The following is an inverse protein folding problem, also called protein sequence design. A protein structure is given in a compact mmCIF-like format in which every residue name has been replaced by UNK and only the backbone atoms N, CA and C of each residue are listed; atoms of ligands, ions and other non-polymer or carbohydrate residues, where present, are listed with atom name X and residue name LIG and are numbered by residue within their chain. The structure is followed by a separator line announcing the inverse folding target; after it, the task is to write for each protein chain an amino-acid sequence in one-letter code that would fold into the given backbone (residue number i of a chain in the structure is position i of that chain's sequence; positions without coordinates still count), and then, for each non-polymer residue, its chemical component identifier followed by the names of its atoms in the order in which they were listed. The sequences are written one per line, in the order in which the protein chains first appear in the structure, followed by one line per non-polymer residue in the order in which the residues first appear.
data_IF_817400800368
#
_entry.id   IF_817400800368
#
_cell.length_a   1.000
_cell.length_b   1.000
_cell.length_c   1.000
_cell.angle_alpha   90.00
_cell.angle_beta   90.00
_cell.angle_gamma   90.00
#
_symmetry.space_group_name_H-M   'P 1'
#
loop_
_entity.id
_entity.type
_entity.pdbx_description
1 polymer ?
#
# COMPACT_ATOMS: atom_id res chain seq x y z
N UNK A 1 11.94 -2.36 -28.83
CA UNK A 1 13.28 -3.31 -28.36
C UNK A 1 14.24 -2.93 -28.71
N UNK A 2 15.29 -2.85 -27.21
CA UNK A 2 16.27 -3.59 -27.28
C UNK A 2 16.29 -4.47 -26.11
N UNK A 3 16.94 -6.09 -25.80
CA UNK A 3 17.07 -6.66 -24.80
C UNK A 3 18.23 -6.31 -23.97
N UNK A 4 18.36 -6.25 -22.52
CA UNK A 4 19.09 -6.21 -21.91
C UNK A 4 19.38 -7.53 -21.34
N UNK A 5 20.23 -7.74 -21.01
CA UNK A 5 21.04 -9.17 -20.88
C UNK A 5 22.22 -8.74 -19.69
N UNK A 6 21.82 -9.08 -18.58
CA UNK A 6 22.64 -9.25 -17.18
C UNK A 6 23.32 -10.38 -17.07
N UNK A 7 24.95 -10.41 -16.77
CA UNK A 7 25.70 -11.22 -16.04
C UNK A 7 25.65 -11.50 -15.38
N UNK A 8 25.78 -12.83 -14.50
CA UNK A 8 25.83 -13.53 -13.29
C UNK A 8 27.22 -13.49 -13.28
N UNK A 9 27.13 -13.35 -11.66
CA UNK A 9 28.41 -13.27 -10.96
C UNK A 9 29.91 -14.50 -10.94
N UNK A 10 30.34 -14.70 -11.11
CA UNK A 10 31.11 -15.31 -11.55
C UNK A 10 32.33 -15.47 -10.11
N UNK A 11 32.73 -16.34 -9.05
CA UNK A 11 33.16 -16.56 -7.87
C UNK A 11 34.86 -16.52 -8.00
N UNK A 12 35.80 -15.27 -7.80
CA UNK A 12 37.07 -15.38 -8.04
C UNK A 12 37.72 -16.02 -6.87
N UNK A 13 38.03 -17.25 -7.02
CA UNK A 13 38.91 -17.79 -6.06
C UNK A 13 40.29 -16.89 -5.55
N UNK A 14 40.78 -16.45 -4.91
CA UNK A 14 41.75 -15.87 -4.49
C UNK A 14 42.95 -17.03 -4.32
N UNK A 15 44.08 -17.26 -4.81
CA UNK A 15 45.29 -17.43 -4.65
C UNK A 15 45.95 -16.95 -3.85
N UNK A 16 46.08 -17.00 -2.43
CA UNK A 16 47.72 -16.55 -1.31
C UNK A 16 48.91 -17.67 -1.24
N UNK A 17 49.84 -17.34 -2.42
CA UNK A 17 51.46 -17.40 -2.38
C UNK A 17 52.25 -16.89 -1.39
N UNK A 18 52.65 -17.77 -0.45
CA UNK A 18 53.38 -17.42 0.84
C UNK A 18 54.56 -18.65 1.23
N UNK A 19 55.51 -17.45 1.00
CA UNK A 19 57.18 -18.41 0.74
C UNK A 19 56.94 -19.29 2.07
N UNK A 20 58.81 -20.22 1.27
CA UNK A 20 59.61 -21.66 1.75
C UNK A 20 60.37 -21.34 3.16
N UNK A 21 59.92 -22.21 4.30
CA UNK A 21 61.22 -21.82 5.26
C UNK A 21 60.61 -23.57 6.31
N UNK A 22 61.45 -24.21 6.03
CA UNK A 22 62.17 -25.28 6.88
C UNK A 22 61.60 -26.00 8.10
N UNK A 23 60.96 -27.59 7.67
CA UNK A 23 60.43 -28.40 9.08
C UNK A 23 61.38 -28.73 10.07
N UNK A 24 61.02 -29.30 11.25
CA UNK A 24 61.40 -30.00 12.24
C UNK A 24 59.94 -30.48 12.59
N UNK A 25 60.02 -31.63 13.45
CA UNK A 25 58.69 -32.64 13.37
C UNK A 25 58.52 -32.51 14.79
N UNK A 26 57.44 -31.67 15.36
CA UNK A 26 56.73 -32.25 17.03
C UNK A 26 55.91 -33.25 16.49
N UNK A 27 56.19 -34.39 17.07
CA UNK A 27 55.37 -35.87 17.58
C UNK A 27 54.03 -35.71 18.51
N UNK A 28 53.27 -35.59 17.56
CA UNK A 28 52.01 -35.39 18.36
C UNK A 28 51.19 -36.86 18.38
N UNK A 29 50.64 -36.58 19.37
CA UNK A 29 50.51 -38.45 20.03
C UNK A 29 48.66 -38.66 19.66
N UNK A 30 48.44 -39.56 19.07
CA UNK A 30 47.47 -39.84 18.25
C UNK A 30 45.81 -39.79 18.94
N UNK A 31 46.06 -39.82 20.15
CA UNK A 31 44.60 -40.15 21.55
C UNK A 31 43.68 -38.37 21.30
N UNK A 32 44.65 -36.91 21.21
CA UNK A 32 44.09 -35.88 21.30
C UNK A 32 43.03 -35.61 20.06
N UNK A 33 43.39 -35.91 18.84
CA UNK A 33 42.72 -35.74 17.87
C UNK A 33 40.88 -35.99 17.87
N UNK A 34 41.01 -36.85 18.42
CA UNK A 34 39.16 -37.70 18.45
C UNK A 34 38.25 -36.48 19.05
N UNK A 35 38.88 -35.97 20.31
CA UNK A 35 38.14 -35.06 21.33
C UNK A 35 37.93 -33.76 20.63
N UNK A 36 39.17 -32.72 20.32
CA UNK A 36 39.11 -31.77 19.58
C UNK A 36 37.70 -31.70 18.50
N UNK A 37 38.06 -32.78 17.52
CA UNK A 37 36.63 -33.18 16.48
C UNK A 37 35.19 -33.06 16.89
N UNK A 38 34.93 -33.87 18.09
CA UNK A 38 33.75 -34.51 18.89
C UNK A 38 33.43 -32.78 19.38
N UNK A 39 34.34 -32.24 20.03
CA UNK A 39 33.38 -30.61 20.49
C UNK A 39 33.27 -29.47 18.79
N UNK A 40 34.40 -29.84 18.33
CA UNK A 40 34.03 -28.69 17.09
C UNK A 40 32.66 -29.05 16.32
N UNK A 41 32.13 -30.25 16.40
CA UNK A 41 30.93 -30.56 15.60
C UNK A 41 29.86 -30.65 16.46
N UNK A 42 30.05 -30.29 17.86
CA UNK A 42 28.66 -30.12 18.73
C UNK A 42 28.41 -28.52 18.37
N UNK A 43 29.55 -27.79 18.56
CA UNK A 43 29.86 -26.31 18.50
C UNK A 43 28.81 -25.91 17.37
N UNK A 44 29.53 -26.93 16.00
CA UNK A 44 28.90 -26.20 14.21
C UNK A 44 27.36 -27.03 14.55
N UNK A 45 26.70 -27.77 15.34
CA UNK A 45 25.09 -28.48 15.33
C UNK A 45 24.46 -27.43 16.19
N UNK A 46 24.81 -26.29 16.95
CA UNK A 46 24.25 -25.59 17.88
C UNK A 46 24.55 -24.05 16.94
N UNK A 47 25.59 -23.92 16.80
CA UNK A 47 25.49 -22.76 15.49
C UNK A 47 24.31 -23.06 14.51
N UNK A 48 24.26 -23.99 13.61
CA UNK A 48 23.09 -23.80 12.71
C UNK A 48 21.73 -23.97 13.26
N UNK A 49 21.87 -24.49 14.72
CA UNK A 49 20.06 -24.83 15.23
C UNK A 49 19.66 -22.87 15.94
N UNK A 50 21.10 -22.12 16.21
CA UNK A 50 20.25 -20.82 16.34
C UNK A 50 20.36 -19.80 14.52
N UNK A 51 21.20 -20.00 14.01
CA UNK A 51 21.05 -19.30 12.56
C UNK A 51 19.60 -19.96 11.44
N UNK A 52 19.05 -21.47 12.13
CA UNK A 52 17.41 -21.61 11.67
C UNK A 52 16.02 -21.14 12.20
N UNK A 53 16.77 -20.27 13.79
CA UNK A 53 15.42 -19.58 14.38
C UNK A 53 15.51 -17.91 13.98
N UNK A 54 16.45 -17.49 13.45
CA UNK A 54 15.99 -16.24 13.16
C UNK A 54 15.73 -16.25 11.54
N UNK A 55 15.59 -17.27 10.84
CA UNK A 55 14.36 -17.67 9.26
C UNK A 55 13.27 -17.71 9.66
N UNK A 56 12.84 -18.02 11.52
CA UNK A 56 11.52 -18.32 11.20
C UNK A 56 10.89 -16.94 11.95
N UNK A 57 11.48 -16.02 12.25
CA UNK A 57 10.96 -14.53 12.03
C UNK A 57 10.03 -14.58 11.06
N UNK A 58 8.40 -15.34 11.88
CA UNK A 58 7.49 -15.13 10.86
C UNK A 58 6.91 -13.60 10.71
N UNK A 59 7.67 -12.73 9.60
CA UNK A 59 6.93 -11.97 9.07
C UNK A 59 5.48 -11.82 8.76
N UNK A 60 4.56 -11.52 9.98
CA UNK A 60 3.11 -11.55 9.44
C UNK A 60 2.70 -10.39 8.29
N UNK A 61 3.49 -10.70 7.59
CA UNK A 61 2.92 -9.78 6.38
C UNK A 61 2.08 -9.38 6.41
N UNK A 62 1.80 -8.26 6.41
CA UNK A 62 0.37 -7.25 7.06
C UNK A 62 -0.57 -7.64 5.17
N UNK A 63 -1.87 -7.81 5.08
CA UNK A 63 -2.38 -8.46 3.99
C UNK A 63 -2.17 -6.81 3.60
N UNK A 64 -2.27 -6.98 2.29
CA UNK A 64 -2.02 -5.59 1.27
C UNK A 64 -3.15 -5.12 0.97
N UNK A 65 -3.20 -3.64 0.97
CA UNK A 65 -4.59 -2.75 0.18
C UNK A 65 -4.08 -3.02 -1.04
N UNK A 66 -5.76 -3.61 -1.16
CA UNK A 66 -6.20 -3.28 -3.08
C UNK A 66 -7.01 -2.46 -3.77
N UNK A 67 -6.63 -0.72 -4.29
CA UNK A 67 -7.70 -0.27 -4.69
C UNK A 67 -7.86 -0.03 -6.07
N UNK A 68 -9.21 -0.08 -6.32
CA UNK A 68 -9.49 -1.03 -7.69
C UNK A 68 -9.70 0.58 -8.04
N UNK A 69 -9.20 1.71 -8.92
CA UNK A 69 -10.00 2.56 -9.30
C UNK A 69 -10.61 2.84 -10.94
N UNK A 70 -11.52 2.88 -10.60
CA UNK A 70 -12.38 2.60 -11.64
C UNK A 70 -12.81 3.83 -12.69
N UNK A 71 -12.24 4.25 -13.77
CA UNK A 71 -12.07 5.39 -14.16
C UNK A 71 -12.83 5.55 -15.18
N UNK A 72 -14.17 6.49 -14.79
CA UNK A 72 -14.93 7.14 -15.43
C UNK A 72 -14.97 7.40 -16.70
N UNK A 73 -15.77 7.54 -17.87
CA UNK A 73 -15.45 7.58 -19.18
C UNK A 73 -15.32 8.94 -19.83
N UNK A 74 -15.58 9.94 -18.81
CA UNK A 74 -15.41 11.61 -19.01
C UNK A 74 -14.00 12.16 -18.65
N UNK A 75 -13.13 11.24 -17.57
CA UNK A 75 -11.89 11.66 -17.22
C UNK A 75 -11.09 12.08 -18.29
N UNK A 76 -10.64 13.16 -18.63
CA UNK A 76 -9.94 13.31 -19.65
C UNK A 76 -8.67 12.92 -19.38
N UNK A 77 -7.54 12.62 -18.34
CA UNK A 77 -6.45 11.79 -18.13
C UNK A 77 -6.60 10.16 -18.43
N UNK A 78 -5.97 10.23 -19.44
CA UNK A 78 -5.68 9.24 -20.44
C UNK A 78 -4.81 7.99 -19.58
N UNK A 79 -3.65 8.66 -18.79
CA UNK A 79 -2.15 8.11 -18.46
C UNK A 79 -2.46 7.48 -17.20
N UNK A 80 -2.98 6.04 -16.72
CA UNK A 80 -2.62 5.54 -14.99
C UNK A 80 -1.68 6.09 -14.70
N UNK A 81 -0.40 6.61 -14.96
CA UNK A 81 0.91 6.53 -14.45
C UNK A 81 0.63 8.42 -13.99
N UNK A 82 0.31 8.87 -14.55
CA UNK A 82 -0.24 10.68 -14.24
C UNK A 82 -1.55 10.45 -13.02
N UNK A 83 -2.34 9.67 -13.36
CA UNK A 83 -3.83 9.66 -12.47
C UNK A 83 -2.63 8.96 -11.38
N UNK A 84 -1.72 7.89 -11.04
CA UNK A 84 -1.33 7.04 -10.10
C UNK A 84 -0.18 8.44 -9.27
N UNK A 85 0.31 9.40 -10.07
CA UNK A 85 1.38 10.30 -9.46
C UNK A 85 0.92 11.64 -8.85
N UNK A 86 -0.48 12.00 -9.48
CA UNK A 86 -0.94 13.30 -9.06
C UNK A 86 -1.74 12.79 -8.07
N UNK A 87 -2.67 11.94 -7.84
CA UNK A 87 -4.01 11.87 -6.86
C UNK A 87 -3.69 10.89 -6.28
N UNK A 88 -2.18 9.70 -6.21
CA UNK A 88 -2.35 8.36 -5.18
C UNK A 88 -0.77 8.29 -4.74
N UNK A 89 0.21 8.45 -5.28
CA UNK A 89 1.68 8.28 -4.61
C UNK A 89 1.45 8.87 -3.74
N UNK A 90 1.44 9.68 -3.30
CA UNK A 90 1.75 10.38 -2.19
C UNK A 90 0.37 10.23 -1.31
N UNK A 91 -0.29 9.54 -1.29
CA UNK A 91 -1.60 8.99 -0.38
C UNK A 91 -1.26 7.49 -0.36
N UNK A 92 -0.44 6.96 -1.15
CA UNK A 92 0.06 5.22 -0.89
C UNK A 92 1.40 5.27 0.18
N UNK A 93 2.31 6.34 0.21
CA UNK A 93 3.07 7.05 1.18
C UNK A 93 2.84 7.31 2.69
N UNK A 94 1.79 7.53 2.41
CA UNK A 94 0.66 8.27 4.06
C UNK A 94 0.65 6.73 4.47
N UNK A 95 -0.17 6.08 3.92
CA UNK A 95 -0.87 4.92 4.31
C UNK A 95 0.01 3.63 4.10
N UNK A 96 1.09 3.35 3.55
CA UNK A 96 2.32 2.59 4.14
C UNK A 96 2.87 2.93 5.06
N UNK A 97 3.02 4.72 5.33
CA UNK A 97 4.22 4.58 6.41
C UNK A 97 3.63 4.38 8.06
N UNK A 98 2.30 4.42 8.04
CA UNK A 98 1.42 3.89 9.33
C UNK A 98 0.94 2.71 9.54
N UNK A 99 0.17 2.04 8.42
CA UNK A 99 -0.41 1.14 8.23
C UNK A 99 0.77 -0.20 8.72
N UNK A 100 1.95 -0.20 7.87
CA UNK A 100 2.74 -0.96 7.16
C UNK A 100 2.41 -1.96 6.10
N UNK A 101 1.42 -1.67 5.46
CA UNK A 101 0.64 -2.37 4.17
C UNK A 101 0.80 -1.71 3.25
N UNK A 102 1.24 -2.71 2.37
CA UNK A 102 1.11 -2.25 1.04
C UNK A 102 0.39 -1.75 -0.21
N UNK A 103 0.31 -0.91 -0.50
CA UNK A 103 -1.03 -0.21 -1.35
C UNK A 103 -0.86 -1.07 -3.22
N UNK A 104 -1.46 -1.48 -3.36
CA UNK A 104 -2.03 -1.91 -5.24
C UNK A 104 -2.63 -0.99 -5.30
N UNK A 105 -2.61 -0.52 -7.26
CA UNK A 105 -3.37 0.37 -7.36
C UNK A 105 -3.64 -0.32 -8.76
N UNK A 106 -5.48 -1.07 -9.06
CA UNK A 106 -5.64 -1.46 -10.61
C UNK A 106 -6.79 -0.36 -10.75
N UNK A 107 -5.95 -0.06 -12.64
CA UNK A 107 -7.11 0.60 -12.99
C UNK A 107 -7.68 0.13 -13.97
N UNK A 108 -9.05 0.53 -13.91
CA UNK A 108 -10.01 -0.16 -14.50
C UNK A 108 -10.92 0.73 -15.42
N UNK A 109 -11.35 0.39 -16.86
CA UNK A 109 -11.84 1.26 -17.95
C UNK A 109 -13.01 0.42 -18.50
N UNK A 110 -14.00 1.07 -19.23
CA UNK A 110 -14.57 0.42 -19.93
C UNK A 110 -15.70 -0.47 -19.87
N UNK A 111 -16.38 -0.60 -18.27
CA UNK A 111 -17.00 -1.99 -18.10
C UNK A 111 -18.55 -0.59 -17.83
N UNK A 112 -19.34 -1.99 -18.72
CA UNK A 112 -20.70 -0.64 -18.83
C UNK A 112 -21.71 -1.08 -17.51
N UNK A 113 -22.19 0.27 -17.36
CA UNK A 113 -23.17 0.26 -16.35
C UNK A 113 -22.17 0.91 -14.99
N UNK A 114 -21.04 0.68 -15.27
CA UNK A 114 -20.18 1.36 -14.22
C UNK A 114 -19.15 2.32 -14.39
N UNK A 115 -18.31 1.96 -15.12
CA UNK A 115 -17.21 3.14 -15.63
C UNK A 115 -18.04 4.56 -16.48
N UNK A 116 -18.92 4.06 -17.15
CA UNK A 116 -20.45 4.74 -17.71
C UNK A 116 -21.20 6.07 -17.09
N UNK A 117 -21.68 5.17 -15.62
CA UNK A 117 -22.87 5.58 -14.79
C UNK A 117 -22.85 6.65 -14.78
N UNK A 118 -23.91 7.07 -15.23
CA UNK A 118 -24.75 8.54 -14.73
C UNK A 118 -24.51 9.09 -13.68
N UNK A 119 -23.70 9.78 -13.10
CA UNK A 119 -23.22 9.96 -11.80
C UNK A 119 -23.82 11.15 -11.36
N UNK A 120 -24.31 12.11 -12.30
CA UNK A 120 -24.31 13.49 -12.12
C UNK A 120 -25.78 13.81 -11.50
N UNK A 121 -26.36 14.00 -10.49
CA UNK A 121 -27.24 13.49 -9.95
C UNK A 121 -27.62 14.34 -8.77
N UNK A 122 -28.68 15.05 -8.60
CA UNK A 122 -29.01 16.08 -7.44
C UNK A 122 -28.81 15.27 -6.02
N UNK A 123 -29.43 14.56 -6.10
CA UNK A 123 -29.64 13.24 -5.00
C UNK A 123 -28.52 12.29 -4.99
N UNK A 124 -27.53 12.38 -4.41
CA UNK A 124 -26.37 12.00 -3.88
C UNK A 124 -26.47 10.97 -3.63
N UNK A 125 -26.95 10.40 -2.17
CA UNK A 125 -27.54 9.39 -1.68
C UNK A 125 -28.21 7.91 -2.39
N UNK A 126 -29.21 8.47 -3.26
CA UNK A 126 -29.80 7.76 -4.56
C UNK A 126 -29.08 7.56 -5.55
N UNK A 127 -28.46 8.61 -5.93
CA UNK A 127 -27.46 8.11 -6.73
C UNK A 127 -25.74 7.20 -6.89
N UNK A 128 -25.28 7.53 -5.55
CA UNK A 128 -25.09 6.27 -5.50
C UNK A 128 -25.04 4.86 -5.21
N UNK A 129 -26.41 5.02 -4.27
CA UNK A 129 -26.87 3.60 -4.20
C UNK A 129 -27.42 2.62 -5.25
N UNK A 130 -27.61 3.39 -6.61
CA UNK A 130 -27.59 3.06 -7.75
C UNK A 130 -26.53 2.62 -8.48
N UNK A 131 -25.86 3.57 -8.38
CA UNK A 131 -24.00 2.95 -8.93
C UNK A 131 -23.56 1.87 -8.01
N UNK A 132 -23.80 1.80 -6.35
CA UNK A 132 -23.02 0.90 -5.79
C UNK A 132 -23.90 -0.64 -6.19
N UNK A 133 -24.97 -0.80 -6.38
CA UNK A 133 -25.85 -1.87 -7.18
C UNK A 133 -25.08 -2.35 -8.14
N UNK A 134 -24.87 -1.43 -9.16
CA UNK A 134 -24.04 -2.25 -10.89
C UNK A 134 -22.73 -2.27 -10.12
N UNK A 135 -21.74 -1.61 -9.51
CA UNK A 135 -20.84 -1.88 -9.06
C UNK A 135 -20.62 -3.47 -8.15
N UNK A 136 -21.70 -3.64 -7.69
CA UNK A 136 -21.50 -4.94 -6.88
C UNK A 136 -22.06 -6.13 -7.63
N UNK A 137 -23.02 -6.00 -8.45
CA UNK A 137 -23.07 -7.01 -9.62
C UNK A 137 -22.13 -7.62 -9.91
N UNK A 138 -21.48 -6.62 -10.89
CA UNK A 138 -20.05 -6.72 -11.50
C UNK A 138 -19.00 -7.63 -10.32
N UNK A 139 -18.85 -7.01 -9.26
CA UNK A 139 -18.15 -8.03 -8.33
C UNK A 139 -18.47 -8.89 -8.26
N UNK A 140 -19.81 -9.27 -7.75
CA UNK A 140 -20.11 -10.64 -8.20
C UNK A 140 -20.01 -11.30 -9.31
N UNK A 141 -20.06 -11.05 -10.26
CA UNK A 141 -20.13 -11.72 -11.78
C UNK A 141 -18.40 -11.49 -11.88
N UNK A 142 -17.43 -10.97 -11.37
CA UNK A 142 -15.74 -11.10 -11.52
C UNK A 142 -15.17 -11.92 -10.61
N UNK A 143 -16.35 -12.50 -9.28
CA UNK A 143 -15.77 -13.19 -8.14
C UNK A 143 -14.32 -12.03 -7.30
N UNK A 144 -14.66 -10.71 -7.17
CA UNK A 144 -13.87 -9.82 -6.79
C UNK A 144 -14.20 -10.11 -5.27
N UNK A 145 -13.15 -9.54 -4.23
CA UNK A 145 -12.90 -9.23 -3.08
C UNK A 145 -13.98 -8.40 -2.55
N UNK A 146 -14.68 -8.59 -1.58
CA UNK A 146 -15.55 -7.65 -0.61
C UNK A 146 -15.28 -7.37 0.70
N UNK A 147 -14.06 -7.17 0.92
CA UNK A 147 -13.37 -6.83 2.57
C UNK A 147 -12.81 -5.92 2.91
N UNK A 148 -12.34 -5.91 3.99
CA UNK A 148 -11.84 -4.60 4.58
C UNK A 148 -10.70 -4.33 3.91
N UNK A 149 -10.28 -4.97 3.18
CA UNK A 149 -8.67 -4.39 2.35
C UNK A 149 -8.96 -4.62 0.95
N UNK A 150 -9.87 -4.17 0.30
CA UNK A 150 -10.29 -4.35 -1.13
C UNK A 150 -11.68 -3.08 -1.39
N UNK A 151 -10.65 -1.94 -2.24
CA UNK A 151 -11.48 -0.79 -2.33
C UNK A 151 -11.82 -0.94 -3.67
N UNK A 152 -13.27 0.22 -3.69
CA UNK A 152 -13.49 0.12 -5.37
C UNK A 152 -14.10 1.62 -5.40
N UNK A 153 -13.54 2.60 -6.13
CA UNK A 153 -13.12 3.80 -6.13
C UNK A 153 -13.95 4.13 -7.91
N UNK A 154 -14.99 5.02 -7.98
CA UNK A 154 -15.28 5.29 -9.35
C UNK A 154 -14.49 7.23 -9.05
N UNK A 155 -13.90 7.20 -10.12
CA UNK A 155 -13.18 7.99 -10.38
C UNK A 155 -14.14 8.85 -11.36
N UNK A 156 -14.47 10.41 -11.42
CA UNK A 156 -15.08 11.18 -12.19
C UNK A 156 -14.33 12.64 -12.61
N UNK A 157 -14.87 12.89 -14.08
CA UNK A 157 -13.84 14.11 -14.04
C UNK A 157 -14.70 15.84 -13.18
N UNK A 158 -15.98 15.46 -12.94
CA UNK A 158 -16.56 16.63 -12.48
C UNK A 158 -17.63 16.21 -10.90
N UNK A 159 -17.52 17.10 -10.19
CA UNK A 159 -18.47 16.90 -9.25
C UNK A 159 -19.94 15.99 -9.43
N UNK A 160 -20.20 15.58 -8.27
CA UNK A 160 -21.69 14.29 -8.14
C UNK A 160 -22.72 15.38 -8.30
N UNK A 161 -22.67 16.83 -7.66
CA UNK A 161 -23.74 17.70 -7.68
C UNK A 161 -23.35 19.51 -8.06
N UNK A 162 -24.29 19.88 -7.40
CA UNK A 162 -22.93 21.72 -7.63
C UNK A 162 -22.26 21.85 -6.28
N UNK A 163 -21.81 21.27 -5.73
CA UNK A 163 -20.65 20.79 -4.34
C UNK A 163 -20.58 19.82 -3.76
N UNK A 164 -21.03 18.27 -4.30
CA UNK A 164 -20.49 17.39 -3.69
C UNK A 164 -19.67 16.63 -4.75
N UNK A 165 -17.98 16.77 -4.02
CA UNK A 165 -17.39 16.13 -4.73
C UNK A 165 -16.96 14.68 -4.62
N UNK A 166 -17.72 13.87 -3.74
CA UNK A 166 -17.18 12.57 -3.48
C UNK A 166 -18.48 12.13 -2.82
N UNK A 167 -18.43 10.30 -2.63
CA UNK A 167 -19.26 10.02 -1.48
C UNK A 167 -18.81 8.52 -1.07
N UNK A 168 -18.85 8.23 -0.37
CA UNK A 168 -18.34 7.17 0.42
C UNK A 168 -19.08 6.64 1.55
N UNK A 169 -19.40 5.21 1.64
CA UNK A 169 -20.03 4.61 3.39
C UNK A 169 -19.07 4.74 4.25
N UNK A 170 -18.74 5.22 5.45
CA UNK A 170 -18.12 4.59 6.27
C UNK A 170 -18.22 3.23 6.46
N UNK A 171 -16.31 2.84 6.51
CA UNK A 171 -16.43 1.09 6.70
C UNK A 171 -16.36 0.16 5.79
N UNK A 172 -16.98 0.84 4.23
CA UNK A 172 -17.46 0.52 3.10
C UNK A 172 -16.21 0.23 2.07
N UNK A 173 -16.63 -0.25 1.24
CA UNK A 173 -15.98 -0.90 -0.09
C UNK A 173 -15.67 -0.27 -1.29
N UNK A 174 -16.67 0.40 -1.40
CA UNK A 174 -17.24 1.29 -2.71
C UNK A 174 -17.43 3.04 -2.20
N UNK A 175 -16.96 3.80 -3.56
CA UNK A 175 -17.25 5.20 -2.99
C UNK A 175 -16.73 5.94 -4.34
N UNK A 176 -17.30 6.76 -5.06
CA UNK A 176 -17.33 8.02 -6.53
C UNK A 176 -16.41 8.59 -5.55
N UNK A 177 -15.49 9.56 -5.88
CA UNK A 177 -14.69 10.92 -6.39
C UNK A 177 -14.29 11.31 -7.59
N UNK A 178 -14.30 13.02 -7.56
CA UNK A 178 -14.08 13.60 -8.21
C UNK A 178 -12.94 13.88 -8.44
N UNK A 179 -12.55 14.39 -9.68
CA UNK A 179 -11.03 14.56 -9.86
C UNK A 179 -10.84 16.14 -9.65
N UNK A 180 -11.98 17.01 -10.13
CA UNK A 180 -11.85 18.40 -9.39
C UNK A 180 -10.89 18.34 -8.08
N UNK A 181 -10.58 18.19 -7.80
CA UNK A 181 -9.87 18.36 -6.47
C UNK A 181 -8.64 16.92 -6.28
N UNK A 182 -7.52 17.13 -5.85
CA UNK A 182 -6.54 16.62 -5.77
C UNK A 182 -6.63 15.66 -4.38
N UNK A 183 -7.46 15.77 -3.50
CA UNK A 183 -7.63 15.01 -2.32
C UNK A 183 -9.16 14.64 -1.80
N UNK A 184 -9.92 14.49 -2.88
CA UNK A 184 -11.31 13.98 -2.97
C UNK A 184 -11.35 12.41 -3.05
N UNK A 185 -10.51 12.09 -4.20
CA UNK A 185 -10.03 10.45 -3.50
C UNK A 185 -9.51 9.83 -2.32
N UNK A 186 -8.64 10.76 -1.89
CA UNK A 186 -7.91 9.94 -1.12
C UNK A 186 -8.63 10.44 0.34
N UNK A 187 -9.70 11.28 0.52
CA UNK A 187 -10.83 11.76 1.51
C UNK A 187 -11.90 10.67 1.71
N UNK A 188 -12.10 10.30 0.77
CA UNK A 188 -13.37 8.73 0.04
C UNK A 188 -12.71 7.71 0.57
N UNK A 189 -11.23 7.54 0.39
CA UNK A 189 -11.12 6.08 0.45
C UNK A 189 -10.56 6.36 2.05
N UNK A 190 -10.20 7.23 2.97
CA UNK A 190 -10.25 7.60 3.89
C UNK A 190 -11.56 7.10 5.01
N UNK A 191 -12.98 7.89 4.54
CA UNK A 191 -14.06 7.04 5.01
C UNK A 191 -14.65 5.09 4.79
N UNK A 192 -13.72 4.72 3.53
CA UNK A 192 -13.43 3.80 3.63
C UNK A 192 -12.77 2.88 4.52
N UNK A 193 -11.54 3.68 4.94
CA UNK A 193 -10.78 3.03 5.93
C UNK A 193 -10.93 2.49 6.84
N UNK A 194 -11.96 3.73 7.11
CA UNK A 194 -12.57 3.99 8.71
C UNK A 194 -12.26 5.20 9.04
N UNK A 195 -11.42 6.06 8.55
CA UNK A 195 -11.45 7.62 9.08
C UNK A 195 -12.71 8.08 9.19
N UNK A 196 -12.52 9.40 9.90
CA UNK A 196 -14.32 10.03 10.37
C UNK A 196 -13.90 11.58 10.09
N UNK A 197 -14.32 12.62 9.48
CA UNK A 197 -14.44 14.28 10.21
C UNK A 197 -14.01 14.60 10.85
N UNK A 198 -14.43 14.02 12.49
CA UNK A 198 -14.47 14.35 13.46
C UNK A 198 -13.06 14.12 13.87
N UNK A 199 -11.97 13.47 13.35
CA UNK A 199 -10.64 13.19 13.98
C UNK A 199 -9.62 13.91 12.96
N UNK A 200 -10.34 14.65 11.67
CA UNK A 200 -9.56 15.64 11.45
C UNK A 200 -9.19 16.83 11.79
N UNK A 201 -8.15 17.37 11.14
CA UNK A 201 -7.34 18.23 11.94
C UNK A 201 -7.02 19.86 10.27
N UNK A 202 -7.30 20.85 10.96
CA UNK A 202 -6.16 22.06 10.58
C UNK A 202 -4.97 22.25 11.36
N UNK A 203 -3.67 22.11 10.04
CA UNK A 203 -2.72 22.18 11.00
C UNK A 203 -1.51 23.16 10.54
N UNK A 204 -0.86 24.39 11.45
CA UNK A 204 0.25 25.25 10.79
C UNK A 204 1.22 24.39 10.38
N UNK A 205 1.63 24.70 9.22
CA UNK A 205 3.26 23.73 8.64
C UNK A 205 3.80 24.48 7.66
N UNK A 206 5.12 24.87 7.85
CA UNK A 206 5.59 25.72 6.95
C UNK A 206 5.59 27.09 6.52
N UNK A 207 4.47 27.85 7.56
CA UNK A 207 4.01 29.41 7.17
C UNK A 207 2.73 29.35 7.12
N UNK A 208 2.60 28.40 6.84
CA UNK A 208 0.78 28.40 6.23
C UNK A 208 -0.08 27.23 6.75
N UNK A 209 -1.83 27.49 6.84
CA UNK A 209 -2.64 26.71 7.25
C UNK A 209 -2.92 25.39 6.09
N UNK A 210 -2.93 24.21 6.37
CA UNK A 210 -3.50 23.41 5.44
C UNK A 210 -4.63 22.37 6.24
N UNK A 211 -5.12 21.60 5.68
CA UNK A 211 -6.17 21.02 6.20
C UNK A 211 -5.56 19.24 5.55
N UNK A 212 -6.06 18.20 6.65
CA UNK A 212 -5.83 16.84 6.11
C UNK A 212 -7.14 16.37 6.02
N UNK A 213 -6.31 15.06 5.14
CA UNK A 213 -7.31 14.73 4.50
C UNK A 213 -9.34 14.65 4.32
N UNK A 214 -9.54 14.53 5.48
CA UNK A 214 -11.04 14.03 5.76
C UNK A 214 -11.46 14.90 6.74
N UNK A 215 -10.89 16.43 6.15
CA UNK A 215 -11.81 17.50 6.80
C UNK A 215 -12.91 17.83 6.03
N UNK A 216 -14.13 18.35 6.37
CA UNK A 216 -15.60 17.86 5.72
C UNK A 216 -15.83 18.58 4.86
N UNK A 217 -15.74 20.01 4.78
CA UNK A 217 -15.72 21.17 4.21
C UNK A 217 -14.60 21.69 3.77
N UNK A 218 -14.12 22.06 2.67
CA UNK A 218 -12.93 22.36 2.85
C UNK A 218 -12.43 23.90 2.08
N UNK A 219 -11.89 24.66 2.93
CA UNK A 219 -11.76 26.30 2.46
C UNK A 219 -10.81 26.58 1.59
N UNK A 220 -10.87 27.48 0.99
CA UNK A 220 -10.28 27.30 -0.39
C UNK A 220 -8.94 28.00 -0.08
N UNK A 221 -8.60 29.04 1.43
CA UNK A 221 -7.47 29.86 1.34
C UNK A 221 -6.71 28.28 1.83
N UNK A 222 -7.18 27.82 2.74
CA UNK A 222 -6.23 26.20 2.64
C UNK A 222 -5.47 25.50 2.29
N UNK A 223 -4.60 25.19 2.30
CA UNK A 223 -3.79 23.88 1.59
C UNK A 223 -4.18 22.93 1.89
N UNK A 224 -3.82 21.95 1.10
CA UNK A 224 -4.01 20.59 1.30
C UNK A 224 -3.02 19.97 1.68
N UNK A 225 -2.67 19.39 3.23
CA UNK A 225 -1.89 18.70 4.10
C UNK A 225 -1.44 17.29 3.48
N UNK A 226 -2.00 16.71 2.35
CA UNK A 226 -1.53 15.17 1.48
C UNK A 226 -1.63 14.37 2.70
N UNK A 227 -1.91 14.24 4.06
CA UNK A 227 -2.06 12.90 4.68
C UNK A 227 -3.15 13.17 5.68
N UNK A 228 -3.49 11.98 6.14
CA UNK A 228 -4.48 11.67 7.62
C UNK A 228 -3.89 12.60 8.72
N UNK A 229 -4.86 12.86 9.61
CA UNK A 229 -4.13 14.01 11.22
C UNK A 229 -3.88 11.87 11.56
N UNK A 230 -2.92 12.28 12.55
CA UNK A 230 -2.44 11.28 13.72
C UNK A 230 -3.46 10.35 14.29
N UNK A 231 -4.84 11.07 14.56
CA UNK A 231 -5.73 10.42 15.40
C UNK A 231 -6.85 9.29 14.23
N UNK A 232 -6.66 10.09 13.06
CA UNK A 232 -7.14 9.07 11.50
C UNK A 232 -6.63 7.67 11.56
N UNK A 233 -5.14 8.13 11.40
CA UNK A 233 -3.76 7.38 11.16
C UNK A 233 -4.46 6.07 12.02
N UNK A 234 -4.14 6.47 13.56
CA UNK A 234 -4.84 5.58 14.77
C UNK A 234 -5.51 4.74 14.33
N UNK A 235 -7.10 5.09 13.62
CA UNK A 235 -8.11 4.57 13.53
C UNK A 235 -8.44 3.85 12.09
N UNK A 236 -7.55 4.25 11.70
CA UNK A 236 -7.44 3.43 9.79
C UNK A 236 -7.10 2.54 10.21
N UNK A 237 -5.88 2.19 11.11
CA UNK A 237 -4.52 1.33 11.36
C UNK A 237 -5.56 0.13 12.46
N UNK A 238 -6.46 0.69 13.37
CA UNK A 238 -7.15 -0.28 14.71
C UNK A 238 -8.19 -0.81 13.41
N UNK A 239 -8.83 -0.27 12.57
CA UNK A 239 -9.96 -0.78 11.53
C UNK A 239 -9.23 -1.76 10.38
N UNK A 240 -8.12 -1.68 10.29
CA UNK A 240 -7.56 -2.14 9.37
C UNK A 240 -6.43 -3.54 9.88
N UNK A 241 -6.59 -3.54 11.21
CA UNK A 241 -6.00 -4.40 12.00
C UNK A 241 -7.24 -5.76 12.48
N UNK A 242 -8.15 -5.40 12.31
CA UNK A 242 -9.29 -6.64 11.91
C UNK A 242 -8.87 -7.39 10.51
N UNK A 243 -8.36 -7.38 9.67
CA UNK A 243 -8.05 -8.29 8.39
C UNK A 243 -5.92 -8.59 8.28
N UNK A 244 -6.04 -9.03 9.28
CA UNK A 244 -4.42 -9.29 9.06
C UNK A 244 -3.72 -10.02 7.84
#
# INVERSE_FOLDING_TARGET
MPMLIYPTPRLLLIRVMACFGSCTPIKYSRTSKNMFKTIARFLLLIATFTLCQAALAHDTSKRPLFFFLLIHDDVKETSNERLAEDYFVWLIKDLESFTGRRVNLQFVRNVPDVTDFQYKRENTDQNYAAWRSEINQYLIDQNLPRNGTSKYLLLTQDKLTASTLGFATQNGHTGIASLETFTAPAHELGHMLGGTHELAEVIYKGGWWCETNLVAARNSVRANCYFYSDKNKQKIAANLSEFP
#
